data_IF_580002543747
#
_entry.id   IF_580002543747
#
_cell.length_a   1.000
_cell.length_b   1.000
_cell.length_c   1.000
_cell.angle_alpha   90.00
_cell.angle_beta   90.00
_cell.angle_gamma   90.00
#
_symmetry.space_group_name_H-M   'P 1'
#
loop_
_entity.id
_entity.type
_entity.pdbx_description
1 polymer ?
#
# COMPACT_ATOMS: atom_id res chain seq x y z
N UNK A 1 -4.69 -21.84 -33.52
CA UNK A 1 -3.65 -21.54 -32.84
C UNK A 1 -2.53 -20.91 -32.99
N UNK A 2 -2.57 -19.59 -33.23
CA UNK A 2 -1.36 -18.67 -33.61
C UNK A 2 -0.18 -18.27 -33.11
N UNK A 3 0.77 -18.55 -33.22
CA UNK A 3 2.01 -17.75 -32.40
C UNK A 3 2.17 -16.33 -32.67
N UNK A 4 1.92 -15.53 -32.29
CA UNK A 4 2.13 -14.18 -31.85
C UNK A 4 3.47 -14.44 -31.47
N UNK A 5 4.66 -13.24 -32.70
CA UNK A 5 6.01 -13.27 -32.41
C UNK A 5 5.86 -11.34 -31.99
N UNK A 6 6.51 -10.93 -30.66
CA UNK A 6 6.65 -9.75 -30.16
C UNK A 6 7.99 -9.36 -30.31
N UNK A 7 8.65 -8.69 -31.30
CA UNK A 7 9.81 -8.15 -31.74
C UNK A 7 9.90 -6.73 -30.82
N UNK A 8 11.56 -7.39 -30.13
CA UNK A 8 12.40 -6.08 -29.50
C UNK A 8 12.15 -4.95 -29.49
N UNK A 9 12.44 -4.72 -30.74
CA UNK A 9 12.41 -3.61 -31.62
C UNK A 9 10.68 -2.73 -31.45
N UNK A 10 9.49 -3.08 -30.97
CA UNK A 10 8.40 -3.33 -30.97
C UNK A 10 7.75 -2.82 -29.65
N UNK A 11 8.32 -2.58 -28.69
CA UNK A 11 8.29 -2.21 -27.33
C UNK A 11 9.59 -0.69 -26.74
N UNK A 12 9.54 -0.36 -27.59
CA UNK A 12 10.64 0.80 -26.76
C UNK A 12 10.23 1.40 -25.65
N UNK A 13 8.90 1.46 -25.24
CA UNK A 13 8.64 1.74 -23.93
C UNK A 13 8.75 0.85 -22.19
N UNK A 14 9.48 -0.83 -22.93
CA UNK A 14 9.88 -1.56 -22.01
C UNK A 14 11.05 -1.49 -21.14
N UNK A 15 10.69 -0.38 -20.03
CA UNK A 15 11.85 0.12 -19.13
C UNK A 15 12.65 -1.01 -18.21
N UNK A 16 13.76 -1.75 -18.29
CA UNK A 16 14.20 -2.52 -17.36
C UNK A 16 14.04 -2.15 -16.11
N UNK A 17 13.57 -3.09 -15.31
CA UNK A 17 13.15 -2.95 -13.91
C UNK A 17 14.27 -2.83 -13.06
N UNK A 18 13.88 -1.37 -12.03
CA UNK A 18 15.08 -1.47 -11.24
C UNK A 18 15.35 -3.01 -10.08
N UNK A 19 16.77 -3.01 -9.94
CA UNK A 19 16.60 -4.06 -9.08
C UNK A 19 16.04 -3.71 -7.67
N UNK A 20 15.03 -4.69 -6.65
CA UNK A 20 14.61 -4.33 -5.91
C UNK A 20 13.66 -3.06 -5.53
N UNK A 21 13.75 -2.48 -6.87
CA UNK A 21 12.87 -0.99 -6.97
C UNK A 21 11.52 -0.94 -5.83
N UNK A 22 10.74 -1.97 -5.51
CA UNK A 22 9.46 -2.43 -4.54
C UNK A 22 10.47 -3.16 -3.40
N UNK A 23 10.88 -3.56 -3.44
CA UNK A 23 10.98 -4.85 -2.42
C UNK A 23 11.82 -4.04 -1.50
N UNK A 24 12.66 -3.23 -1.94
CA UNK A 24 13.11 -2.37 -0.99
C UNK A 24 12.33 -1.64 0.05
N UNK A 25 11.01 -1.56 0.22
CA UNK A 25 10.39 -1.01 1.24
C UNK A 25 9.49 -1.67 1.60
N UNK A 26 9.90 -3.33 2.17
CA UNK A 26 8.48 -4.50 2.47
C UNK A 26 9.34 -4.35 3.34
N UNK A 27 10.20 -4.14 4.33
CA UNK A 27 10.83 -3.84 5.74
C UNK A 27 9.66 -2.78 6.39
N UNK A 28 10.04 -2.06 5.84
CA UNK A 28 8.52 -0.99 6.18
C UNK A 28 6.94 -0.97 6.02
N UNK A 29 6.68 -1.85 5.02
CA UNK A 29 5.48 -2.46 5.17
C UNK A 29 4.97 -3.49 6.25
N UNK A 30 5.88 -4.07 6.22
CA UNK A 30 5.70 -5.03 7.61
C UNK A 30 5.57 -4.72 8.92
N UNK A 31 6.80 -3.43 9.27
CA UNK A 31 6.64 -2.62 10.08
C UNK A 31 5.23 -2.26 10.45
N UNK A 32 4.75 -1.43 9.39
CA UNK A 32 3.46 -0.60 9.48
C UNK A 32 2.49 -1.64 10.01
N UNK A 33 2.32 -3.02 9.86
CA UNK A 33 1.41 -4.23 9.08
C UNK A 33 1.62 -4.09 11.09
N UNK A 34 2.55 -4.60 11.48
CA UNK A 34 2.87 -5.09 12.89
C UNK A 34 2.77 -4.30 13.54
N UNK A 35 3.00 -2.74 13.59
CA UNK A 35 3.09 -1.47 14.27
C UNK A 35 2.96 -0.64 13.52
N UNK A 36 1.15 -0.05 13.47
CA UNK A 36 0.56 0.97 13.06
C UNK A 36 0.54 1.96 13.91
N UNK A 37 1.11 3.50 13.17
CA UNK A 37 0.53 4.30 13.96
C UNK A 37 -1.00 4.41 14.26
N UNK A 38 -1.79 4.25 13.04
CA UNK A 38 -3.29 4.48 12.93
C UNK A 38 -4.07 2.94 12.15
N UNK A 39 -4.48 2.78 11.84
CA UNK A 39 -5.70 1.57 11.56
C UNK A 39 -6.92 2.05 10.84
N UNK A 40 -7.25 2.19 9.53
CA UNK A 40 -8.94 3.16 8.93
C UNK A 40 -9.67 2.13 8.56
N UNK A 41 -10.94 1.90 8.99
CA UNK A 41 -11.60 0.79 7.81
C UNK A 41 -12.38 1.71 6.84
N UNK A 42 -12.10 1.52 5.99
CA UNK A 42 -12.19 2.67 4.65
C UNK A 42 -12.92 1.41 3.74
N UNK A 43 -14.14 2.14 4.12
CA UNK A 43 -15.86 1.36 2.74
C UNK A 43 -15.25 1.50 1.29
N UNK A 44 -15.42 0.15 0.26
CA UNK A 44 -15.58 0.15 -1.15
C UNK A 44 -16.69 0.54 -1.22
N UNK A 45 -16.40 1.35 -3.34
CA UNK A 45 -18.15 1.22 -3.50
C UNK A 45 -19.13 0.16 -3.77
N UNK A 46 -18.37 -1.17 -3.85
CA UNK A 46 -19.11 -2.44 -3.72
C UNK A 46 -19.72 -2.73 -2.28
N UNK A 47 -19.29 -1.95 -1.81
CA UNK A 47 -19.89 -2.54 0.65
C UNK A 47 -18.77 -3.25 0.67
N UNK A 48 -17.62 -4.19 0.23
CA UNK A 48 -16.28 -4.19 0.52
C UNK A 48 -15.89 -3.25 1.29
N UNK A 49 -14.96 -3.70 2.79
CA UNK A 49 -14.45 -2.92 3.41
C UNK A 49 -13.01 -3.20 2.97
N UNK A 50 -11.88 -2.25 3.36
CA UNK A 50 -10.19 -2.32 3.33
C UNK A 50 -10.01 -1.75 4.88
N UNK A 51 -9.04 -2.27 5.01
CA UNK A 51 -8.04 -1.84 6.46
C UNK A 51 -7.22 -0.97 5.70
N UNK A 52 -6.61 0.72 6.25
CA UNK A 52 -5.58 1.30 6.03
C UNK A 52 -4.65 0.92 7.39
N UNK A 53 -3.87 0.58 7.04
CA UNK A 53 -2.79 0.51 7.85
C UNK A 53 -1.72 1.80 7.63
N UNK A 54 -1.55 2.93 8.63
CA UNK A 54 -0.88 3.82 8.05
C UNK A 54 0.58 4.28 9.18
N UNK A 55 1.54 3.68 8.65
CA UNK A 55 3.02 3.93 9.56
C UNK A 55 3.60 5.59 9.24
N UNK A 56 3.65 6.11 10.23
CA UNK A 56 4.42 7.04 9.94
C UNK A 56 5.87 7.28 10.65
N UNK A 57 7.00 8.00 10.24
CA UNK A 57 8.41 7.96 10.52
C UNK A 57 8.71 9.13 10.51
N UNK A 58 10.28 8.91 11.07
CA UNK A 58 10.96 10.73 11.00
C UNK A 58 11.82 10.46 9.48
N UNK A 59 11.08 10.62 8.33
CA UNK A 59 11.40 10.70 7.15
C UNK A 59 10.31 11.34 6.63
N UNK A 60 11.13 12.08 5.18
CA UNK A 60 9.91 13.00 4.27
C UNK A 60 8.85 11.93 3.79
N UNK A 61 9.03 10.55 3.70
CA UNK A 61 8.49 9.68 3.29
C UNK A 61 7.62 8.78 4.53
N UNK A 62 6.61 8.54 4.07
CA UNK A 62 5.64 7.50 5.29
C UNK A 62 4.97 6.39 4.27
N UNK A 63 4.42 5.18 5.02
CA UNK A 63 3.97 3.89 4.54
C UNK A 63 2.36 4.01 4.77
N UNK A 64 1.57 3.75 3.64
CA UNK A 64 0.01 3.37 3.90
C UNK A 64 0.35 1.71 3.30
N UNK A 65 -0.27 0.66 4.18
CA UNK A 65 -0.51 -0.54 3.74
C UNK A 65 -1.89 -0.88 4.11
N UNK A 66 -3.00 -0.94 2.45
CA UNK A 66 -4.22 -1.22 2.13
C UNK A 66 -4.31 -2.99 2.50
N UNK A 67 -5.34 -2.97 2.98
CA UNK A 67 -5.58 -4.79 3.48
C UNK A 67 -6.61 -4.98 3.18
N UNK A 68 -7.23 -5.93 2.35
CA UNK A 68 -8.30 -6.61 2.17
C UNK A 68 -8.65 -8.31 2.52
N UNK A 69 -9.43 -8.84 3.45
CA UNK A 69 -9.47 -10.49 3.16
C UNK A 69 -10.63 -10.51 2.36
N UNK A 70 -10.89 -11.69 1.66
CA UNK A 70 -10.76 -11.89 0.35
C UNK A 70 -10.65 -13.26 0.81
N UNK A 71 -11.79 -14.78 0.37
CA UNK A 71 -12.01 -16.00 0.61
C UNK A 71 -11.14 -16.90 1.33
N UNK A 72 -10.76 -15.96 2.87
CA UNK A 72 -10.30 -16.19 3.68
C UNK A 72 -8.85 -16.20 3.64
N UNK A 73 -8.11 -15.40 2.70
CA UNK A 73 -6.83 -14.66 1.81
C UNK A 73 -6.87 -13.23 2.52
N UNK A 74 -5.23 -12.92 3.08
CA UNK A 74 -5.39 -11.25 3.18
C UNK A 74 -4.29 -11.03 1.59
N UNK A 75 -5.27 -10.17 1.26
CA UNK A 75 -4.66 -9.17 0.08
C UNK A 75 -4.38 -7.86 0.56
N UNK A 76 -2.98 -7.54 0.40
CA UNK A 76 -2.16 -6.22 0.82
C UNK A 76 -1.85 -5.38 -0.27
N UNK A 77 -1.39 -3.94 -0.34
CA UNK A 77 -1.21 -3.33 -0.93
C UNK A 77 0.13 -2.65 -0.38
N UNK A 78 0.80 -1.92 -0.58
CA UNK A 78 1.37 -0.76 -0.03
C UNK A 78 2.16 0.42 -0.84
N UNK A 79 1.88 1.08 -0.03
CA UNK A 79 2.15 2.83 -1.14
C UNK A 79 3.42 3.48 -0.20
N UNK A 80 4.60 4.13 -0.81
CA UNK A 80 5.41 4.66 0.10
C UNK A 80 5.59 6.21 -0.50
N UNK A 81 4.63 6.99 0.27
CA UNK A 81 4.29 8.38 -0.34
C UNK A 81 4.79 9.53 0.88
N UNK A 82 4.58 10.96 0.38
CA UNK A 82 4.62 11.81 1.77
C UNK A 82 3.30 12.03 2.41
N UNK A 83 3.63 12.34 3.26
CA UNK A 83 2.41 13.01 4.28
C UNK A 83 1.40 13.10 4.27
N UNK A 84 1.47 14.44 3.33
CA UNK A 84 0.11 14.97 2.77
C UNK A 84 -0.68 14.31 2.09
N UNK A 85 -0.10 13.38 1.32
CA UNK A 85 -0.61 12.39 0.42
C UNK A 85 -1.59 11.17 0.89
N UNK A 86 -1.13 11.01 2.66
CA UNK A 86 -1.26 10.21 3.36
C UNK A 86 -2.82 10.82 4.19
N UNK A 87 -3.04 11.85 3.91
CA UNK A 87 -4.34 12.49 5.12
C UNK A 87 -5.65 11.77 3.78
N UNK A 88 -5.25 11.82 2.90
CA UNK A 88 -6.45 10.75 1.84
C UNK A 88 -6.89 9.80 2.52
N UNK A 89 -6.36 9.35 3.09
CA UNK A 89 -6.40 7.33 3.67
C UNK A 89 -6.87 7.61 4.96
N UNK A 90 -6.71 9.01 5.74
CA UNK A 90 -7.53 9.08 6.88
C UNK A 90 -9.23 9.35 6.95
N UNK A 91 -10.14 8.56 6.68
CA UNK A 91 -11.26 8.54 6.39
C UNK A 91 -11.78 7.42 6.98
N UNK A 92 -13.52 7.06 6.86
CA UNK A 92 -14.10 6.36 7.56
C UNK A 92 -14.02 6.36 8.92
N UNK A 93 -14.10 5.20 9.19
CA UNK A 93 -14.12 4.74 10.56
C UNK A 93 -12.71 4.48 11.29
N UNK A 94 -12.07 5.09 12.98
CA UNK A 94 -11.13 5.39 12.97
C UNK A 94 -10.97 3.68 13.95
N UNK A 95 -10.36 2.62 13.49
CA UNK A 95 -10.40 1.52 14.51
C UNK A 95 -9.10 1.41 15.57
N UNK A 96 -7.96 1.74 14.86
CA UNK A 96 -6.64 2.11 16.06
C UNK A 96 -6.30 3.42 15.94
N UNK A 97 -5.02 3.97 17.15
CA UNK A 97 -4.67 5.16 17.29
C UNK A 97 -3.63 5.10 18.47
N UNK A 98 -2.49 4.70 17.73
CA UNK A 98 -0.84 4.53 18.96
C UNK A 98 -1.13 5.49 20.03
N UNK A 99 -1.43 7.01 19.50
CA UNK A 99 -1.08 7.87 20.47
C UNK A 99 -2.31 8.55 20.63
N UNK A 100 -3.02 9.17 21.85
CA UNK A 100 -4.04 9.99 22.11
C UNK A 100 -3.50 10.98 23.09
N UNK A 101 -3.43 12.11 22.12
CA UNK A 101 -3.39 13.48 23.11
C UNK A 101 -4.84 13.39 24.25
N UNK A 102 -4.00 13.08 25.59
CA UNK A 102 -4.88 14.11 26.50
C UNK A 102 -4.98 15.91 26.74
#
# INVERSE_FOLDING_TARGET
MGVVTILRSSIHHIVEKRLDARERYVRLALDTLTGPLEVWKVAFTDGSDRLAFIGAYESKRQMLVSVVFFEGQMLWNFMHTDAKSLNKHRHGELLYKRYTLF
#
